data_IF_339163373368
#
_entry.id   IF_339163373368
#
_cell.length_a   1.000
_cell.length_b   1.000
_cell.length_c   1.000
_cell.angle_alpha   90.00
_cell.angle_beta   90.00
_cell.angle_gamma   90.00
#
_symmetry.space_group_name_H-M   'P 1'
#
loop_
_entity.id
_entity.type
_entity.pdbx_description
1 polymer ?
#
# COMPACT_ATOMS: atom_id res chain seq x y z
N UNK A 1 -4.30 -8.42 0.00
CA UNK A 1 -3.17 -7.30 0.54
C UNK A 1 -1.97 -8.23 1.61
N UNK A 2 -0.60 -8.43 1.37
CA UNK A 2 0.04 -9.34 2.29
C UNK A 2 1.31 -8.15 2.47
N UNK A 3 1.51 -8.41 3.76
CA UNK A 3 2.93 -7.13 3.97
C UNK A 3 4.25 -8.48 3.92
N UNK A 4 5.33 -7.35 2.82
CA UNK A 4 6.12 -8.67 2.45
C UNK A 4 7.74 -8.00 3.97
N UNK A 5 7.43 -7.23 4.20
CA UNK A 5 8.83 -6.57 4.65
C UNK A 5 8.40 -4.91 5.91
N UNK A 6 8.94 -4.80 7.06
CA UNK A 6 8.58 -3.85 7.41
C UNK A 6 10.06 -3.22 8.32
N UNK A 7 9.73 -1.81 8.39
CA UNK A 7 10.84 -1.09 9.36
C UNK A 7 10.20 0.10 9.96
N UNK A 8 10.79 0.21 11.17
CA UNK A 8 9.73 0.78 12.48
C UNK A 8 10.89 1.69 13.05
N UNK A 9 10.71 3.36 13.07
CA UNK A 9 11.96 4.52 13.92
C UNK A 9 11.05 5.48 14.19
N UNK A 10 10.86 5.87 15.40
CA UNK A 10 10.40 6.95 15.92
C UNK A 10 8.75 6.46 15.88
N UNK A 11 7.92 7.35 15.54
CA UNK A 11 6.62 7.37 15.32
C UNK A 11 6.34 6.84 13.60
N UNK A 12 7.68 6.36 12.74
CA UNK A 12 6.86 5.90 11.61
C UNK A 12 7.09 4.83 11.30
N UNK A 13 6.32 3.98 10.53
CA UNK A 13 6.70 2.67 9.78
C UNK A 13 6.72 2.29 8.41
N UNK A 14 7.72 2.25 7.86
CA UNK A 14 7.43 1.84 6.21
C UNK A 14 7.47 0.20 6.02
N UNK A 15 6.50 0.25 5.41
CA UNK A 15 5.99 -0.84 5.07
C UNK A 15 5.93 -1.46 3.75
N UNK A 16 6.25 -2.65 2.67
CA UNK A 16 6.49 -3.35 1.64
C UNK A 16 5.33 -3.97 1.76
N UNK A 17 4.44 -3.96 0.60
CA UNK A 17 2.83 -4.56 0.86
C UNK A 17 2.87 -4.83 -0.72
N UNK A 18 2.29 -6.51 -0.77
CA UNK A 18 1.71 -6.95 -2.42
C UNK A 18 -0.09 -6.94 -2.64
N UNK A 19 -0.43 -6.42 -2.94
CA UNK A 19 -1.96 -6.27 -3.53
C UNK A 19 -2.23 -7.34 -4.65
N UNK A 20 -3.18 -8.24 -4.38
CA UNK A 20 -3.58 -8.87 -5.28
C UNK A 20 -5.49 -9.07 -5.33
N UNK A 21 -5.67 -8.70 -6.01
CA UNK A 21 -7.54 -8.37 -6.41
C UNK A 21 -8.11 -8.79 -7.52
N UNK A 22 -9.31 -9.40 -7.63
CA UNK A 22 -10.07 -8.86 -8.97
C UNK A 22 -11.09 -7.69 -9.01
N UNK A 23 -10.91 -7.42 -10.09
CA UNK A 23 -11.89 -6.24 -9.96
C UNK A 23 -13.12 -6.46 -10.77
N UNK A 24 -14.08 -5.72 -10.34
CA UNK A 24 -15.91 -6.01 -10.63
C UNK A 24 -15.89 -6.21 -12.40
N UNK A 25 -14.73 -5.50 -13.04
CA UNK A 25 -14.86 -5.84 -14.35
C UNK A 25 -14.03 -6.90 -14.82
N UNK A 26 -13.66 -8.05 -13.90
CA UNK A 26 -12.70 -9.29 -14.02
C UNK A 26 -11.77 -9.27 -14.15
N UNK A 27 -11.11 -7.86 -14.16
CA UNK A 27 -9.45 -7.90 -14.33
C UNK A 27 -8.60 -8.02 -12.87
N UNK A 28 -7.42 -8.81 -13.50
CA UNK A 28 -6.85 -8.64 -12.13
C UNK A 28 -6.04 -7.52 -11.85
N UNK A 29 -5.88 -7.48 -10.87
CA UNK A 29 -5.19 -6.13 -10.06
C UNK A 29 -3.84 -6.83 -9.10
N UNK A 30 -2.47 -6.40 -9.63
CA UNK A 30 -1.51 -6.89 -8.76
C UNK A 30 -0.65 -5.56 -8.69
N UNK A 31 -0.53 -5.07 -7.48
CA UNK A 31 0.39 -4.59 -7.24
C UNK A 31 1.11 -4.44 -6.09
N UNK A 32 2.34 -3.58 -6.09
CA UNK A 32 3.62 -3.58 -5.08
C UNK A 32 3.35 -2.10 -4.88
N UNK A 33 3.44 -1.70 -3.21
CA UNK A 33 3.44 -0.87 -2.46
C UNK A 33 4.47 -0.63 -1.50
N UNK A 34 4.87 0.54 -1.44
CA UNK A 34 5.43 1.35 -0.32
C UNK A 34 4.97 1.87 0.46
N UNK A 35 4.03 1.79 1.72
CA UNK A 35 3.36 2.51 2.47
C UNK A 35 4.24 3.16 3.55
N UNK A 36 4.04 4.83 3.88
CA UNK A 36 4.69 4.83 5.31
C UNK A 36 3.38 5.52 6.06
N UNK A 37 3.46 5.05 7.34
CA UNK A 37 2.37 5.03 8.57
C UNK A 37 2.85 5.88 9.26
N UNK A 38 2.63 7.07 9.89
CA UNK A 38 2.91 8.44 11.14
C UNK A 38 1.91 7.39 12.11
N UNK A 39 2.41 7.21 13.21
CA UNK A 39 1.89 6.87 14.69
C UNK A 39 1.64 7.81 15.68
N UNK A 40 0.06 8.27 16.18
CA UNK A 40 0.61 8.63 17.43
C UNK A 40 -0.64 8.26 18.24
N UNK A 41 -0.39 8.14 19.60
CA UNK A 41 -1.35 8.00 20.32
C UNK A 41 -1.62 6.47 20.56
N UNK A 42 -1.20 5.82 19.80
CA UNK A 42 -1.24 4.15 19.21
C UNK A 42 -1.92 4.21 18.19
N UNK A 43 -2.34 5.00 17.38
CA UNK A 43 -3.51 5.14 16.15
C UNK A 43 -2.67 5.86 15.10
N UNK A 44 -2.82 5.53 13.87
CA UNK A 44 -2.62 5.74 12.34
C UNK A 44 -3.31 6.81 12.31
N UNK A 45 -2.48 8.18 11.90
CA UNK A 45 -2.88 9.66 11.70
C UNK A 45 -2.48 10.07 10.52
N UNK A 46 -2.00 9.58 9.92
CA UNK A 46 -1.35 9.41 8.30
C UNK A 46 -0.42 8.26 7.65
N UNK A 47 -0.94 7.91 6.75
CA UNK A 47 -0.73 7.31 5.44
C UNK A 47 -0.56 8.06 4.12
N UNK A 48 0.96 7.42 3.55
CA UNK A 48 1.26 7.69 2.59
C UNK A 48 1.67 6.85 1.64
N UNK A 49 0.98 6.30 0.30
CA UNK A 49 1.24 5.26 -0.37
C UNK A 49 2.63 6.07 -1.60
N UNK A 50 3.22 5.11 -2.08
CA UNK A 50 4.08 4.75 -3.22
C UNK A 50 3.66 3.58 -3.98
N UNK A 51 3.39 3.45 -4.98
CA UNK A 51 3.22 2.57 -5.93
C UNK A 51 3.25 2.75 -7.58
N UNK A 52 2.90 1.64 -8.04
CA UNK A 52 2.74 2.18 -9.56
C UNK A 52 1.28 2.39 -9.88
N UNK A 53 1.49 3.66 -10.34
CA UNK A 53 0.01 4.86 -10.73
C UNK A 53 -0.08 4.36 -11.91
N UNK A 54 0.67 4.24 -13.13
CA UNK A 54 0.47 3.95 -14.29
C UNK A 54 -0.57 2.24 -14.73
N UNK A 55 -0.19 1.35 -13.83
CA UNK A 55 -0.45 0.25 -13.49
C UNK A 55 -2.15 0.16 -12.70
N UNK A 56 -2.23 1.16 -11.85
CA UNK A 56 -3.16 1.32 -11.31
C UNK A 56 -4.49 1.92 -12.55
N UNK A 57 -3.77 2.65 -13.07
CA UNK A 57 -4.60 3.50 -13.83
C UNK A 57 -5.03 3.03 -15.53
N UNK A 58 -4.44 1.59 -15.53
CA UNK A 58 -4.58 0.68 -16.53
C UNK A 58 -5.97 -0.01 -16.78
N UNK A 59 -5.57 -0.52 -14.89
CA UNK A 59 -6.53 -1.11 -14.70
C UNK A 59 -8.01 -0.68 -13.88
N UNK A 60 -7.97 0.77 -13.48
CA UNK A 60 -9.05 1.13 -13.04
C UNK A 60 -9.98 1.98 -13.83
N UNK A 61 -9.38 2.78 -14.52
CA UNK A 61 -9.54 3.63 -15.46
C UNK A 61 -10.26 3.03 -17.29
#
# INVERSE_FOLDING_TARGET
>A
MEVLDMVAEGDRVAAEIRSFAFTKTGKVYENDYHMLFTIQDGKIIQVKEYTDLMHAAEVFL
#
